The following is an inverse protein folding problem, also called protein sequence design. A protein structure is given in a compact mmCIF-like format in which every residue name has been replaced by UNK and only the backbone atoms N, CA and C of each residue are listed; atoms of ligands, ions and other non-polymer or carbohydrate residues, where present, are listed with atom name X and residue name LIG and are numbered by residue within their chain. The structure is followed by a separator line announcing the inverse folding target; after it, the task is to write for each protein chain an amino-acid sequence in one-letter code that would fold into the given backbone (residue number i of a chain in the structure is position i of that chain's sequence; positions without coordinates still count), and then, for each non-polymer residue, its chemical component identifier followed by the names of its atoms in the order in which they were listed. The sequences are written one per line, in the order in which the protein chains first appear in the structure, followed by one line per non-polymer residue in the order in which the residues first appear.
data_IF_251624178721
#
_entry.id   IF_251624178721
#
_cell.length_a   1.000
_cell.length_b   1.000
_cell.length_c   1.000
_cell.angle_alpha   90.00
_cell.angle_beta   90.00
_cell.angle_gamma   90.00
#
_symmetry.space_group_name_H-M   'P 1'
#
loop_
_entity.id
_entity.type
_entity.pdbx_description
1 polymer ?
#
# COMPACT_ATOMS: atom_id res chain seq x y z
N UNK A 1 23.94 27.43 1.86
CA UNK A 1 24.37 26.24 1.05
C UNK A 1 23.91 25.52 2.70
N UNK A 2 23.02 24.63 2.83
CA UNK A 2 23.11 23.45 4.23
C UNK A 2 22.94 22.37 3.26
N UNK A 3 23.89 21.63 3.06
CA UNK A 3 24.01 20.05 3.22
C UNK A 3 22.62 19.58 2.09
N UNK A 4 23.46 18.84 1.33
CA UNK A 4 23.41 17.71 0.24
C UNK A 4 23.48 16.38 1.49
N UNK A 5 22.02 15.97 1.75
CA UNK A 5 22.39 15.00 2.29
C UNK A 5 20.40 14.38 2.43
N UNK A 6 20.07 14.30 1.14
CA UNK A 6 18.56 13.87 0.82
C UNK A 6 18.92 12.15 0.07
N UNK A 7 20.08 11.51 0.79
CA UNK A 7 19.72 10.13 0.50
C UNK A 7 18.75 9.84 -0.07
N UNK A 8 18.84 9.58 -1.43
CA UNK A 8 17.54 9.29 -2.05
C UNK A 8 16.78 8.12 -1.59
N UNK A 9 15.52 8.41 -0.72
CA UNK A 9 14.59 7.50 -0.29
C UNK A 9 14.98 6.30 -0.91
N UNK A 10 15.36 4.83 -0.12
CA UNK A 10 15.54 3.76 -1.27
C UNK A 10 14.03 3.04 -1.51
N UNK A 11 13.75 3.37 -2.64
CA UNK A 11 12.04 2.56 -3.25
C UNK A 11 11.87 1.39 -3.20
N UNK A 12 12.89 0.74 -3.66
CA UNK A 12 13.05 -0.73 -3.58
C UNK A 12 14.33 -1.92 -2.83
N UNK A 13 13.91 -2.58 -2.91
CA UNK A 13 15.18 -4.07 -2.31
C UNK A 13 14.91 -4.93 -2.93
N UNK A 14 15.95 -5.39 -3.66
CA UNK A 14 15.88 -6.30 -4.54
C UNK A 14 16.51 -7.85 -3.13
N UNK A 15 15.69 -8.91 -3.46
CA UNK A 15 15.87 -10.06 -2.52
C UNK A 15 15.88 -11.46 -3.26
N UNK A 16 16.72 -12.14 -3.52
CA UNK A 16 16.85 -13.31 -4.07
C UNK A 16 16.60 -12.14 -5.67
N UNK A 17 15.63 -13.50 -6.51
CA UNK A 17 14.73 -12.80 -7.86
C UNK A 17 13.67 -12.08 -7.43
N UNK A 18 13.19 -11.64 -6.62
CA UNK A 18 12.06 -10.69 -6.02
C UNK A 18 12.46 -9.47 -5.98
N UNK A 19 11.59 -8.58 -6.58
CA UNK A 19 11.59 -7.13 -5.91
C UNK A 19 10.47 -6.50 -5.05
N UNK A 20 11.05 -6.26 -3.90
CA UNK A 20 10.56 -5.95 -2.52
C UNK A 20 10.35 -4.49 -2.59
N UNK A 21 9.44 -3.30 -2.88
CA UNK A 21 9.23 -1.80 -2.63
C UNK A 21 9.12 -1.91 -0.64
N UNK A 22 9.91 -0.44 -0.84
CA UNK A 22 9.71 -0.01 0.63
C UNK A 22 8.54 0.70 0.81
N UNK A 23 8.36 1.59 1.81
CA UNK A 23 7.28 2.70 2.27
C UNK A 23 7.28 3.65 1.12
N UNK A 24 8.73 4.17 0.96
CA UNK A 24 8.57 5.08 -0.22
C UNK A 24 8.62 4.94 -1.39
N UNK A 25 8.63 3.49 -2.00
CA UNK A 25 8.56 3.06 -3.23
C UNK A 25 7.26 2.50 -3.56
N UNK A 26 5.99 1.95 -2.12
CA UNK A 26 4.65 1.90 -2.49
C UNK A 26 3.68 2.72 -2.27
N UNK A 27 4.37 3.77 -1.99
CA UNK A 27 3.59 5.20 -2.16
C UNK A 27 3.56 5.86 -3.72
N UNK A 28 4.60 5.31 -4.79
CA UNK A 28 4.57 5.91 -5.86
C UNK A 28 3.39 4.66 -6.90
N UNK A 29 3.07 3.78 -6.09
CA UNK A 29 2.63 2.70 -6.68
C UNK A 29 1.41 3.00 -6.97
N UNK A 30 0.92 3.26 -5.39
CA UNK A 30 -0.51 2.96 -5.01
C UNK A 30 -1.18 4.48 -5.33
N UNK A 31 -2.32 4.41 -5.98
CA UNK A 31 -3.17 5.61 -5.56
C UNK A 31 -4.00 6.39 -4.46
N UNK A 32 -3.52 7.41 -4.14
CA UNK A 32 -4.49 7.96 -2.70
C UNK A 32 -5.87 7.83 -3.72
N UNK A 33 -6.93 8.67 -2.71
CA UNK A 33 -8.21 8.66 -2.21
C UNK A 33 -8.61 10.04 -3.90
N UNK A 34 -7.57 10.95 -3.72
CA UNK A 34 -7.55 12.22 -4.71
C UNK A 34 -7.31 11.77 -5.87
N UNK A 35 -7.58 11.62 -7.51
CA UNK A 35 -7.55 11.71 -8.64
C UNK A 35 -6.21 12.47 -8.73
N UNK A 36 -5.04 11.50 -9.31
CA UNK A 36 -3.58 11.99 -9.15
C UNK A 36 -2.87 12.41 -8.05
N UNK A 37 -3.05 12.42 -6.96
CA UNK A 37 -2.55 11.91 -5.44
C UNK A 37 -2.22 10.65 -5.38
N UNK A 38 -0.64 10.61 -4.64
CA UNK A 38 -0.44 9.51 -3.98
C UNK A 38 -0.84 9.02 -2.60
N UNK A 39 -0.80 7.65 -2.04
CA UNK A 39 -0.84 7.51 -1.11
C UNK A 39 0.14 8.38 0.12
N UNK A 40 -0.04 8.56 1.56
CA UNK A 40 0.81 9.49 2.36
C UNK A 40 1.48 7.94 3.07
N UNK A 41 2.33 8.49 3.62
CA UNK A 41 3.02 7.44 4.20
C UNK A 41 2.96 6.86 5.50
N UNK A 42 1.87 7.86 6.29
CA UNK A 42 0.82 7.85 7.32
C UNK A 42 -0.11 6.93 7.01
N UNK A 43 -0.93 7.31 5.70
CA UNK A 43 -1.55 6.01 5.73
C UNK A 43 -1.41 4.75 4.94
N UNK A 44 -0.23 4.58 4.72
CA UNK A 44 0.67 3.45 4.63
C UNK A 44 1.39 2.45 6.39
N UNK A 45 1.33 3.42 7.34
CA UNK A 45 1.79 3.00 8.33
C UNK A 45 0.43 2.66 9.23
N UNK A 46 -0.73 3.02 8.94
CA UNK A 46 -2.11 3.04 9.28
C UNK A 46 -2.32 1.37 8.84
N UNK A 47 -2.55 0.87 7.04
CA UNK A 47 -2.92 0.21 6.86
C UNK A 47 -1.53 -1.10 7.57
N UNK A 48 -0.45 -0.99 7.75
CA UNK A 48 0.48 -2.02 8.37
C UNK A 48 -0.01 -2.39 9.64
N UNK A 49 -1.10 -1.17 10.43
CA UNK A 49 -1.07 -1.37 12.06
C UNK A 49 -2.58 -2.18 11.68
N UNK A 50 -3.37 -2.57 10.38
CA UNK A 50 -4.41 -3.41 10.18
C UNK A 50 -4.65 -4.62 9.46
N UNK A 51 -3.16 -4.83 9.25
CA UNK A 51 -2.80 -6.05 9.02
C UNK A 51 -1.98 -6.58 7.68
N UNK A 52 -1.77 -5.31 6.77
CA UNK A 52 -1.37 -5.38 5.56
C UNK A 52 -0.21 -6.07 5.55
N UNK A 53 -0.05 -6.89 4.42
CA UNK A 53 1.04 -7.74 4.36
C UNK A 53 2.50 -6.99 4.06
N UNK A 54 2.93 -7.40 4.97
CA UNK A 54 4.58 -6.72 4.67
C UNK A 54 5.82 -7.48 5.84
N UNK A 55 7.04 -7.39 6.05
CA UNK A 55 7.81 -8.05 6.52
C UNK A 55 9.05 -6.77 7.17
N UNK A 56 9.94 -6.92 7.94
CA UNK A 56 10.97 -5.97 8.53
C UNK A 56 12.29 -7.21 8.03
N UNK A 57 13.44 -6.00 6.64
CA UNK A 57 14.01 -5.85 6.21
C UNK A 57 15.03 -5.27 6.41
N UNK A 58 16.52 -4.98 7.08
CA UNK A 58 17.50 -4.42 7.67
C UNK A 58 17.19 -2.74 7.88
N UNK A 59 15.98 -3.02 9.09
CA UNK A 59 15.14 -2.29 10.00
C UNK A 59 14.51 -1.35 9.05
N UNK A 60 13.90 -1.88 7.95
CA UNK A 60 12.59 -1.72 6.89
C UNK A 60 11.59 -2.18 6.59
N UNK A 61 10.28 -1.67 6.42
CA UNK A 61 9.35 -2.85 6.29
C UNK A 61 9.79 -2.18 4.88
N UNK A 62 8.96 -3.57 4.03
CA UNK A 62 9.10 -4.04 2.81
C UNK A 62 7.93 -4.86 2.49
N UNK A 63 7.58 -4.49 0.70
CA UNK A 63 6.33 -5.10 0.34
C UNK A 63 6.13 -5.83 -0.61
N UNK A 64 5.64 -6.83 -0.60
CA UNK A 64 5.29 -7.89 -2.04
C UNK A 64 4.07 -7.12 -2.81
N UNK A 65 4.55 -6.08 -3.45
CA UNK A 65 3.27 -5.32 -4.39
C UNK A 65 1.96 -6.02 -4.91
N UNK A 66 2.09 -7.38 -5.88
CA UNK A 66 1.28 -8.19 -5.83
C UNK A 66 0.33 -8.58 -4.37
N UNK A 67 0.61 -9.26 -3.51
CA UNK A 67 0.18 -9.78 -2.35
C UNK A 67 -1.00 -8.23 -1.11
N UNK A 68 0.05 -7.55 -1.56
CA UNK A 68 -0.64 -5.74 -1.06
C UNK A 68 -1.88 -5.35 -1.96
N UNK A 69 -1.78 -5.49 -3.09
CA UNK A 69 -3.31 -5.59 -4.07
C UNK A 69 -3.96 -6.19 -4.03
N UNK A 70 -3.62 -7.80 -3.09
CA UNK A 70 -4.54 -9.04 -3.42
C UNK A 70 -5.31 -8.34 -2.09
N UNK A 71 -4.56 -7.99 -0.76
CA UNK A 71 -4.91 -7.69 0.19
C UNK A 71 -5.70 -6.53 -0.06
N UNK A 72 -5.37 -5.56 -0.59
CA UNK A 72 -6.72 -4.27 -0.92
C UNK A 72 -7.74 -4.73 -1.05
N UNK A 73 -7.67 -5.35 -2.48
CA UNK A 73 -8.92 -6.07 -2.62
C UNK A 73 -9.75 -6.58 -2.04
N UNK A 74 -9.05 -7.50 -1.33
CA UNK A 74 -9.77 -8.02 -0.15
C UNK A 74 -10.31 -7.33 0.53
N UNK A 75 -9.64 -6.16 1.22
CA UNK A 75 -9.73 -5.41 2.77
C UNK A 75 -10.95 -4.08 2.21
N UNK A 76 -11.80 -4.14 0.81
CA UNK A 76 -12.96 -3.74 0.68
C UNK A 76 -14.06 -3.62 1.63
N UNK A 77 -14.46 -2.62 2.14
CA UNK A 77 -15.24 -2.48 3.36
C UNK A 77 -16.06 -2.89 3.03
N UNK A 78 -16.54 -4.10 4.48
CA UNK A 78 -17.80 -4.52 4.44
C UNK A 78 -19.39 -4.23 3.98
N UNK A 79 -19.01 -2.42 4.30
CA UNK A 79 -20.10 -1.65 3.58
C UNK A 79 -20.20 -1.48 1.72
N UNK A 80 -19.53 -1.31 1.44
CA UNK A 80 -19.44 -1.33 -0.35
C UNK A 80 -20.33 -2.66 -0.80
N UNK A 81 -19.55 -4.01 0.18
CA UNK A 81 -19.78 -5.34 -0.28
C UNK A 81 -21.55 -5.54 -0.12
N UNK A 82 -21.60 -4.76 1.16
CA UNK A 82 -23.35 -4.54 1.68
C UNK A 82 -24.38 -3.59 1.12
N UNK A 83 -23.56 -2.76 0.72
CA UNK A 83 -24.34 -1.76 -0.30
C UNK A 83 -24.65 -2.46 -1.86
N UNK A 84 -23.69 -3.11 -2.16
CA UNK A 84 -24.50 -3.90 -3.73
C UNK A 84 -24.84 -4.69 -3.48
N UNK A 85 -24.73 -5.74 -2.21
CA UNK A 85 -25.95 -6.28 -1.95
C UNK A 85 -27.32 -5.97 -1.89
N UNK A 86 -27.12 -5.04 -1.09
CA UNK A 86 -28.75 -4.00 -1.23
C UNK A 86 -29.32 -3.86 -2.34
N UNK A 87 -27.90 -3.40 -3.25
CA UNK A 87 -28.57 -2.75 -5.11
C UNK A 87 -29.25 -4.32 -5.48
N UNK A 88 -28.63 -5.57 -5.19
CA UNK A 88 -28.34 -6.93 -5.95
C UNK A 88 -30.25 -7.55 -5.59
N UNK A 89 -30.66 -6.80 -4.55
CA UNK A 89 -31.90 -7.23 -3.83
C UNK A 89 -33.25 -6.50 -4.06
N UNK A 90 -32.85 -5.63 -4.85
CA UNK A 90 -33.97 -5.09 -5.22
C UNK A 90 -34.30 -4.95 -6.51
N UNK A 91 -33.70 -5.81 -7.56
CA UNK A 91 -33.93 -6.04 -8.71
C UNK A 91 -34.50 -7.72 -9.18
N UNK A 92 -34.05 -8.88 -7.97
CA UNK A 92 -34.66 -9.82 -7.71
C UNK A 92 -36.00 -10.04 -7.52
#
# INVERSE_FOLDING_TARGET
MKKERMAKAVKTVEIGAQTYFTVCGLREQLPGRISGTHISAEQIFKLIKEGMPCFSFSGRYLFDLSKVQDWLVLRQPTSQLNHLARFTKIRG
#
